data_IF_750092440705
#
_entry.id   IF_750092440705
#
_cell.length_a   1.000
_cell.length_b   1.000
_cell.length_c   1.000
_cell.angle_alpha   90.00
_cell.angle_beta   90.00
_cell.angle_gamma   90.00
#
_symmetry.space_group_name_H-M   'P 1'
#
loop_
_entity.id
_entity.type
_entity.pdbx_description
1 polymer ?
#
# COMPACT_ATOMS: atom_id res chain seq x y z
N UNK A 1 6.71 8.32 -5.20
CA UNK A 1 7.19 7.13 -4.66
C UNK A 1 6.29 7.11 -2.99
N UNK A 2 6.16 5.76 -3.07
CA UNK A 2 5.41 5.52 -1.60
C UNK A 2 5.77 6.66 -0.30
N UNK A 3 4.89 6.98 0.48
CA UNK A 3 5.40 7.32 1.73
C UNK A 3 5.29 6.06 2.80
N UNK A 4 6.66 6.57 3.44
CA UNK A 4 6.97 6.11 4.83
C UNK A 4 6.34 6.60 5.80
N UNK A 5 4.77 6.45 6.74
CA UNK A 5 4.51 6.74 7.74
C UNK A 5 5.16 6.33 8.96
N UNK A 6 5.70 7.43 9.90
CA UNK A 6 6.36 7.39 11.36
C UNK A 6 5.30 7.86 12.13
N UNK A 7 5.48 6.54 13.11
CA UNK A 7 4.24 7.05 14.80
C UNK A 7 5.31 7.33 15.49
N UNK A 8 4.71 8.42 16.67
CA UNK A 8 5.85 8.52 17.81
C UNK A 8 6.07 7.07 18.72
N UNK A 9 6.90 6.85 19.10
CA UNK A 9 6.96 5.58 20.01
C UNK A 9 6.00 5.47 21.12
N UNK A 10 4.84 4.97 21.12
CA UNK A 10 4.01 4.55 22.37
C UNK A 10 4.30 4.04 23.16
N UNK A 11 5.25 4.64 24.31
CA UNK A 11 5.29 4.38 25.24
C UNK A 11 4.28 3.11 26.42
N UNK A 12 3.93 2.17 25.94
CA UNK A 12 2.93 1.07 26.53
C UNK A 12 1.82 0.76 25.99
N UNK A 13 2.08 0.78 24.70
CA UNK A 13 0.82 -0.01 24.00
C UNK A 13 1.05 -1.46 23.51
N UNK A 14 0.83 -2.67 23.77
CA UNK A 14 1.16 -3.51 24.13
C UNK A 14 0.74 -3.81 22.34
N UNK A 15 2.01 -4.54 21.26
CA UNK A 15 1.41 -4.98 20.11
C UNK A 15 0.10 -6.12 20.46
N UNK A 16 -0.72 -5.85 19.78
CA UNK A 16 -2.36 -6.69 19.53
C UNK A 16 -1.91 -7.47 18.35
N UNK A 17 -2.42 -8.72 18.17
CA UNK A 17 -2.76 -9.29 17.04
C UNK A 17 -3.96 -9.25 16.07
N UNK A 18 -5.07 -8.09 17.01
CA UNK A 18 -5.74 -7.69 16.02
C UNK A 18 -5.74 -6.29 15.93
N UNK A 19 -5.56 -5.97 14.35
CA UNK A 19 -5.48 -4.44 13.92
C UNK A 19 -6.67 -3.58 15.04
N UNK A 20 -6.35 -2.40 15.08
CA UNK A 20 -7.17 -1.24 15.11
C UNK A 20 -7.73 -0.71 14.13
N UNK A 21 -8.77 -1.20 13.66
CA UNK A 21 -9.45 -0.44 12.21
C UNK A 21 -10.39 0.96 12.51
N UNK A 22 -10.32 1.40 13.51
CA UNK A 22 -10.76 2.52 14.01
C UNK A 22 -9.92 3.78 13.61
N UNK A 23 -8.46 2.97 13.76
CA UNK A 23 -7.30 4.13 13.22
C UNK A 23 -7.16 4.57 11.61
N UNK A 24 -8.38 3.99 10.67
CA UNK A 24 -7.92 4.38 9.77
C UNK A 24 -8.39 5.38 9.05
N UNK A 25 -9.12 5.90 9.70
CA UNK A 25 -9.54 7.61 9.35
C UNK A 25 -8.71 8.61 9.65
N UNK A 26 -7.20 8.14 10.47
CA UNK A 26 -6.09 8.58 10.90
C UNK A 26 -4.88 8.65 9.91
N UNK A 27 -4.72 7.68 9.39
CA UNK A 27 -4.19 7.32 8.32
C UNK A 27 -4.74 7.76 7.24
N UNK A 28 -5.70 7.93 6.97
CA UNK A 28 -6.24 8.72 5.46
C UNK A 28 -6.59 10.09 5.12
N UNK A 29 -6.78 10.71 6.30
CA UNK A 29 -6.82 11.91 7.01
C UNK A 29 -5.23 12.56 6.50
N UNK A 30 -4.02 11.63 7.05
CA UNK A 30 -2.59 11.74 7.06
C UNK A 30 -2.35 11.88 5.46
N UNK A 31 -2.38 10.42 4.84
CA UNK A 31 -2.12 10.82 3.15
C UNK A 31 -3.17 11.31 2.05
N UNK A 32 -4.42 11.89 2.61
CA UNK A 32 -5.35 12.07 1.10
C UNK A 32 -5.98 13.62 1.95
N UNK A 33 -5.78 14.11 3.54
CA UNK A 33 -6.90 15.31 3.81
C UNK A 33 -7.92 15.02 4.01
N UNK A 34 -8.51 13.69 4.02
CA UNK A 34 -9.60 13.29 4.16
C UNK A 34 -10.00 11.91 5.15
N UNK A 35 -10.92 12.21 5.87
CA UNK A 35 -11.15 10.87 6.51
C UNK A 35 -11.34 9.50 6.05
N UNK A 36 -11.98 8.41 6.13
CA UNK A 36 -12.90 6.97 5.64
C UNK A 36 -13.64 6.46 6.96
N UNK A 37 -14.38 5.81 6.23
CA UNK A 37 -15.14 4.97 7.20
C UNK A 37 -14.57 3.94 8.11
N UNK A 38 -15.03 3.45 9.18
CA UNK A 38 -14.40 2.61 9.88
C UNK A 38 -15.06 1.30 9.23
N UNK A 39 -14.19 0.26 8.50
CA UNK A 39 -14.16 -0.60 8.07
C UNK A 39 -14.91 -1.27 8.82
N UNK A 40 -16.50 -1.88 8.80
CA UNK A 40 -17.00 -3.04 9.73
C UNK A 40 -16.12 -4.50 9.87
N UNK A 41 -15.76 -5.18 8.90
CA UNK A 41 -15.07 -6.43 8.61
C UNK A 41 -13.76 -5.92 7.32
N UNK A 42 -13.06 -7.17 7.55
CA UNK A 42 -12.43 -6.88 6.39
C UNK A 42 -12.69 -7.93 4.86
N UNK A 43 -12.30 -7.06 3.90
CA UNK A 43 -12.82 -7.21 2.33
C UNK A 43 -12.39 -8.42 2.33
N UNK A 44 -11.14 -9.08 2.66
CA UNK A 44 -10.93 -10.52 2.26
C UNK A 44 -9.38 -10.62 3.36
N UNK A 45 -9.17 -12.36 3.62
CA UNK A 45 -8.49 -12.59 5.02
C UNK A 45 -7.73 -13.67 4.16
N UNK A 46 -6.27 -13.52 4.23
CA UNK A 46 -5.13 -14.32 3.54
C UNK A 46 -4.52 -14.98 4.96
N UNK A 47 -4.02 -15.85 5.03
CA UNK A 47 -2.49 -16.22 5.63
C UNK A 47 -1.57 -15.43 6.43
N UNK A 48 -1.66 -14.51 5.57
CA UNK A 48 -0.53 -13.39 5.22
C UNK A 48 -0.81 -12.52 5.64
N UNK A 49 -1.98 -11.53 4.99
CA UNK A 49 -2.49 -10.55 4.75
C UNK A 49 -3.87 -10.31 5.56
N UNK A 50 -4.42 -9.49 5.68
CA UNK A 50 -5.62 -8.95 6.07
C UNK A 50 -6.02 -7.46 4.95
N UNK A 51 -6.87 -7.58 3.87
CA UNK A 51 -7.37 -6.77 3.33
C UNK A 51 -8.41 -6.01 3.37
N UNK A 52 -8.78 -4.79 3.80
CA UNK A 52 -9.81 -3.50 4.14
C UNK A 52 -9.65 -2.59 2.82
N UNK A 53 -11.31 -2.79 2.59
CA UNK A 53 -11.79 -1.78 1.74
C UNK A 53 -11.61 0.00 2.51
N UNK A 54 -11.62 0.80 2.35
CA UNK A 54 -11.39 2.29 2.90
C UNK A 54 -12.54 2.88 2.16
N UNK A 55 -13.86 3.42 2.06
CA UNK A 55 -14.13 4.69 1.29
C UNK A 55 -14.24 5.62 2.17
N UNK A 56 -13.14 6.56 1.10
CA UNK A 56 -12.88 8.06 1.66
C UNK A 56 -14.42 8.67 1.56
N UNK A 57 -14.15 10.19 2.61
CA UNK A 57 -15.53 10.75 2.42
C UNK A 57 -14.87 12.13 1.54
N UNK A 58 -14.60 11.70 0.37
CA UNK A 58 -13.74 12.65 -0.51
C UNK A 58 -15.79 13.73 -0.62
N UNK A 59 -14.97 15.14 -0.16
CA UNK A 59 -15.41 16.38 -0.97
C UNK A 59 -15.95 16.43 -2.31
N UNK A 60 -16.97 17.13 -2.50
CA UNK A 60 -17.77 16.80 -4.57
C UNK A 60 -16.51 17.66 -5.04
N UNK A 61 -15.77 18.73 -4.89
CA UNK A 61 -15.37 19.17 -5.46
C UNK A 61 -13.00 18.27 -5.81
N UNK A 62 -13.04 17.73 -4.65
CA UNK A 62 -11.99 17.07 -4.97
C UNK A 62 -11.91 15.23 -5.18
N UNK A 63 -13.19 15.05 -5.65
CA UNK A 63 -13.28 13.65 -6.67
C UNK A 63 -12.34 13.62 -7.70
N UNK A 64 -12.05 14.24 -8.56
CA UNK A 64 -11.12 13.94 -9.34
C UNK A 64 -9.86 13.99 -8.60
N UNK A 65 -9.07 14.45 -7.84
CA UNK A 65 -8.10 14.69 -7.50
C UNK A 65 -7.84 13.24 -6.14
N UNK A 66 -8.79 12.94 -5.53
CA UNK A 66 -8.83 11.98 -4.26
C UNK A 66 -9.04 10.63 -4.47
N UNK A 67 -8.95 9.54 -4.12
CA UNK A 67 -9.44 8.06 -4.70
C UNK A 67 -11.02 8.05 -3.84
N UNK A 68 -11.62 7.35 -4.04
CA UNK A 68 -12.69 7.22 -3.56
C UNK A 68 -12.69 6.15 -2.38
N UNK A 69 -12.41 5.41 -3.41
CA UNK A 69 -12.10 3.98 -2.42
C UNK A 69 -10.40 3.68 -2.47
N UNK A 70 -9.61 3.17 -1.53
CA UNK A 70 -8.37 2.52 -1.45
C UNK A 70 -8.33 1.54 -0.55
N UNK A 71 -7.13 0.31 -0.89
CA UNK A 71 -7.10 -0.74 0.00
C UNK A 71 -6.24 -0.65 1.28
N UNK A 72 -6.74 -0.72 2.29
CA UNK A 72 -5.60 -0.89 3.27
C UNK A 72 -5.12 -2.81 3.27
N UNK A 73 -3.98 -2.82 3.72
CA UNK A 73 -3.16 -3.85 3.02
C UNK A 73 -2.53 -4.64 4.88
N UNK A 74 -2.77 -5.45 5.69
CA UNK A 74 -2.63 -5.19 6.82
C UNK A 74 -1.78 -6.59 7.22
N UNK A 75 -1.02 -6.79 7.48
CA UNK A 75 -0.12 -8.24 7.96
C UNK A 75 -0.46 -8.71 9.25
N UNK A 76 -0.69 -9.86 8.99
CA UNK A 76 -0.89 -10.87 10.28
C UNK A 76 0.43 -10.93 10.86
N UNK A 77 0.08 -11.90 12.17
CA UNK A 77 1.18 -12.53 12.75
C UNK A 77 1.87 -13.58 12.24
N UNK A 78 1.49 -14.12 11.02
CA UNK A 78 2.09 -15.16 10.25
C UNK A 78 3.50 -14.34 9.63
N UNK A 79 2.78 -13.35 9.18
CA UNK A 79 3.47 -12.56 8.10
C UNK A 79 4.85 -12.00 9.18
N UNK A 80 4.47 -11.04 10.23
CA UNK A 80 5.31 -10.50 10.95
C UNK A 80 6.36 -11.61 11.43
N UNK A 81 6.19 -12.86 11.85
CA UNK A 81 6.80 -13.63 12.14
C UNK A 81 7.83 -14.58 11.26
N UNK A 82 7.54 -13.89 9.75
CA UNK A 82 8.35 -14.91 8.39
C UNK A 82 9.52 -14.10 7.80
N UNK A 83 10.37 -14.46 7.17
CA UNK A 83 10.71 -13.88 6.58
C UNK A 83 10.73 -12.75 4.74
N UNK A 84 8.76 -12.99 5.06
CA UNK A 84 8.79 -11.67 4.25
C UNK A 84 8.75 -10.63 4.37
N UNK A 85 9.84 -9.68 3.27
CA UNK A 85 9.11 -8.41 3.76
C UNK A 85 8.04 -7.28 3.17
N UNK A 86 7.82 -6.60 3.82
CA UNK A 86 7.02 -6.19 3.66
C UNK A 86 7.66 -4.64 2.80
N UNK A 87 8.72 -4.11 2.61
CA UNK A 87 9.69 -3.51 2.33
C UNK A 87 9.89 -3.85 0.93
N UNK A 88 10.82 -4.95 0.54
CA UNK A 88 10.93 -5.94 -0.45
C UNK A 88 9.41 -6.09 -1.44
N UNK A 89 8.26 -6.38 -0.89
CA UNK A 89 7.19 -6.30 -1.98
C UNK A 89 6.80 -4.77 -2.20
N UNK A 90 6.94 -3.67 -1.30
CA UNK A 90 6.86 -2.20 -1.91
C UNK A 90 7.58 -1.86 -2.81
N UNK A 91 8.98 -2.10 -2.51
CA UNK A 91 9.90 -1.86 -3.65
C UNK A 91 10.34 -2.44 -5.06
N UNK A 92 9.48 -4.00 -4.50
CA UNK A 92 9.21 -4.08 -6.32
C UNK A 92 7.84 -3.86 -6.99
N UNK A 93 6.75 -3.82 -6.10
CA UNK A 93 5.69 -2.98 -6.46
C UNK A 93 5.93 -1.36 -7.39
N UNK A 94 7.36 -0.75 -6.79
CA UNK A 94 7.44 0.70 -7.17
C UNK A 94 8.48 0.50 -8.09
N UNK A 95 9.55 -0.69 -8.73
CA UNK A 95 10.04 -1.05 -10.00
C UNK A 95 9.53 -1.40 -10.58
N UNK A 96 9.02 -2.69 -10.32
CA UNK A 96 7.53 -3.39 -11.62
C UNK A 96 7.28 -1.63 -12.13
N UNK A 97 6.59 -0.97 -11.65
CA UNK A 97 5.68 0.45 -12.12
C UNK A 97 6.77 1.17 -13.16
N UNK A 98 7.71 1.34 -12.14
CA UNK A 98 8.54 2.08 -13.05
C UNK A 98 9.23 1.62 -14.43
N UNK A 99 9.25 0.55 -13.83
CA UNK A 99 9.81 -0.09 -15.65
C UNK A 99 9.01 -0.86 -16.95
N UNK A 100 7.79 -0.97 -16.37
CA UNK A 100 6.72 -1.43 -17.31
C UNK A 100 5.34 -1.52 -17.21
N UNK A 101 4.61 -1.38 -18.47
CA UNK A 101 3.24 -1.27 -18.32
C UNK A 101 2.36 -1.69 -17.60
N UNK A 102 3.08 -3.14 -17.37
CA UNK A 102 1.89 -3.83 -15.91
C UNK A 102 1.68 -3.04 -15.31
N UNK A 103 0.00 -3.13 -15.16
CA UNK A 103 -0.68 -2.57 -14.24
C UNK A 103 -0.22 -3.17 -12.68
N UNK A 104 0.38 -2.56 -11.83
CA UNK A 104 0.60 -2.88 -10.42
C UNK A 104 0.16 -1.85 -9.25
N UNK A 105 -1.16 -2.19 -8.46
CA UNK A 105 -1.13 -1.37 -7.32
C UNK A 105 -0.48 -0.72 -7.03
N UNK A 106 -1.07 0.89 -7.30
CA UNK A 106 -0.28 2.07 -6.59
C UNK A 106 -0.18 2.32 -4.93
N UNK A 107 1.23 2.46 -4.62
CA UNK A 107 1.67 2.18 -2.71
C UNK A 107 1.30 3.86 -2.78
N UNK A 108 0.08 4.36 -2.05
CA UNK A 108 -0.11 5.95 -1.62
C UNK A 108 0.95 5.63 -0.17
N UNK A 109 1.42 4.99 0.89
CA UNK A 109 2.42 5.14 2.14
C UNK A 109 1.96 3.46 2.75
N UNK A 110 2.80 3.70 3.72
CA UNK A 110 3.21 2.04 4.32
C UNK A 110 3.76 2.55 5.86
N UNK A 111 3.65 1.47 6.75
CA UNK A 111 4.23 1.38 8.10
C UNK A 111 4.59 0.28 8.05
N UNK A 112 5.94 -0.24 8.27
CA UNK A 112 6.36 -1.64 8.06
C UNK A 112 6.62 -2.53 9.62
N UNK A 113 5.80 -1.29 10.85
CA UNK A 113 6.63 -2.01 12.26
C UNK A 113 4.94 -2.16 12.92
N UNK A 114 5.29 -2.42 13.76
CA UNK A 114 3.80 -2.84 15.03
C UNK A 114 3.43 -1.44 15.89
N UNK A 115 4.89 -0.87 16.22
CA UNK A 115 4.59 0.71 16.52
C UNK A 115 4.11 1.95 15.75
N UNK A 116 2.83 1.47 16.22
CA UNK A 116 1.54 2.53 15.03
C UNK A 116 0.27 1.97 15.54
N UNK A 117 -0.32 3.32 14.74
CA UNK A 117 -1.78 3.26 15.64
C UNK A 117 -2.44 2.02 15.46
N UNK A 118 -2.21 1.30 14.07
CA UNK A 118 -3.14 0.36 13.57
C UNK A 118 -3.19 -0.94 14.59
N UNK A 119 -1.51 -1.02 15.55
CA UNK A 119 -0.64 -2.04 16.10
C UNK A 119 -0.38 -3.26 15.08
N UNK A 120 -0.15 -3.16 13.68
CA UNK A 120 0.00 -4.40 12.87
C UNK A 120 0.66 -3.23 11.91
N UNK A 121 2.30 -4.53 10.83
CA UNK A 121 2.57 -3.30 9.82
C UNK A 121 1.44 -3.32 8.71
N UNK A 122 1.54 -2.48 8.03
CA UNK A 122 0.89 -2.18 7.17
C UNK A 122 0.90 -1.50 5.97
N UNK A 123 0.20 -1.08 4.69
CA UNK A 123 -0.04 -0.35 3.69
C UNK A 123 -1.02 -0.08 2.92
N UNK A 124 -1.44 1.37 2.26
CA UNK A 124 -2.05 1.67 2.12
C UNK A 124 -2.28 2.17 0.38
N UNK A 125 -2.85 0.98 -0.57
CA UNK A 125 -2.71 0.49 -1.75
C UNK A 125 -3.76 0.98 -2.50
N UNK A 126 -3.53 1.49 -4.09
CA UNK A 126 -4.46 1.35 -5.05
C UNK A 126 -5.89 0.77 -4.93
N UNK A 127 -7.05 0.60 -5.07
CA UNK A 127 -8.21 -0.55 -5.19
C UNK A 127 -8.02 -0.03 -6.45
N UNK A 128 -7.91 -1.80 -7.30
CA UNK A 128 -8.56 -2.19 -8.76
C UNK A 128 -9.90 -2.97 -8.59
N UNK A 129 -10.86 -2.13 -9.17
CA UNK A 129 -11.97 -3.05 -9.78
C UNK A 129 -11.64 -4.08 -10.42
N UNK A 130 -12.01 -5.61 -10.09
CA UNK A 130 -12.58 -6.46 -10.83
C UNK A 130 -12.74 -7.99 -10.57
N UNK A 131 -12.41 -9.12 -10.75
CA UNK A 131 -12.91 -10.14 -10.57
C UNK A 131 -11.20 -10.89 -10.39
N UNK A 132 -11.02 -11.48 -9.39
CA UNK A 132 -10.16 -13.15 -9.25
C UNK A 132 -10.49 -13.79 -10.70
N UNK A 133 -9.77 -14.39 -11.57
CA UNK A 133 -10.10 -14.89 -12.55
C UNK A 133 -9.54 -16.70 -11.92
N UNK A 134 -11.15 -17.02 -11.56
CA UNK A 134 -10.85 -18.21 -10.55
C UNK A 134 -11.57 -19.01 -12.06
N UNK A 135 -11.34 -20.79 -11.34
CA UNK A 135 -11.77 -21.72 -12.56
C UNK A 135 -13.40 -21.50 -13.10
N UNK A 136 -14.36 -21.27 -12.27
CA UNK A 136 -15.50 -21.24 -12.53
C UNK A 136 -15.64 -20.03 -13.34
N UNK A 137 -15.29 -19.03 -13.34
CA UNK A 137 -15.31 -17.47 -14.36
C UNK A 137 -14.53 -17.96 -15.49
N UNK A 138 -13.55 -18.58 -15.19
CA UNK A 138 -12.65 -18.93 -16.10
C UNK A 138 -13.67 -19.70 -17.45
N UNK A 139 -13.96 -21.02 -17.23
CA UNK A 139 -14.77 -22.18 -17.61
C UNK A 139 -15.95 -21.12 -18.75
N UNK A 140 -16.56 -20.41 -17.98
CA UNK A 140 -18.04 -19.79 -18.50
C UNK A 140 -17.41 -18.02 -19.40
N UNK A 141 -16.42 -18.34 -19.46
CA UNK A 141 -15.81 -17.09 -20.67
C UNK A 141 -15.86 -17.61 -21.49
N UNK A 142 -16.84 -16.79 -22.82
CA UNK A 142 -17.03 -16.95 -24.58
C UNK A 142 -14.91 -16.92 -24.68
N UNK A 143 -15.36 -17.58 -25.68
CA UNK A 143 -13.73 -18.51 -26.48
C UNK A 143 -12.62 -17.19 -26.75
N UNK A 144 -13.15 -15.86 -27.17
CA UNK A 144 -12.85 -14.95 -27.76
C UNK A 144 -12.32 -14.12 -26.75
N UNK A 145 -13.12 -13.89 -25.94
CA UNK A 145 -12.48 -13.52 -24.07
C UNK A 145 -11.37 -14.25 -23.57
N UNK A 146 -11.55 -16.13 -23.67
CA UNK A 146 -10.12 -16.44 -23.09
C UNK A 146 -9.01 -16.25 -24.05
N UNK A 147 -9.01 -16.06 -25.14
CA UNK A 147 -7.58 -15.98 -25.95
C UNK A 147 -7.76 -14.59 -25.84
N UNK A 148 -8.00 -13.60 -25.57
CA UNK A 148 -7.65 -12.34 -25.22
C UNK A 148 -6.96 -12.00 -23.97
N UNK A 149 -7.62 -13.16 -22.66
CA UNK A 149 -7.09 -12.98 -21.63
C UNK A 149 -5.54 -13.96 -21.82
N UNK A 150 -5.46 -15.04 -22.23
CA UNK A 150 -4.48 -15.52 -22.50
C UNK A 150 -3.27 -14.49 -23.11
N UNK A 151 -3.78 -13.67 -24.17
CA UNK A 151 -2.83 -12.54 -24.86
C UNK A 151 -2.49 -11.67 -23.91
N UNK A 152 -2.87 -11.31 -23.05
CA UNK A 152 -2.71 -10.34 -21.93
C UNK A 152 -1.94 -10.81 -20.75
N UNK A 153 -1.92 -12.18 -20.36
CA UNK A 153 -1.20 -12.69 -19.37
C UNK A 153 0.09 -12.95 -20.42
N UNK A 154 -0.04 -13.28 -20.92
CA UNK A 154 1.56 -13.84 -21.95
C UNK A 154 2.36 -12.36 -21.97
N UNK A 155 1.60 -11.42 -22.28
CA UNK A 155 2.32 -9.96 -22.19
C UNK A 155 2.72 -9.43 -21.17
N UNK A 156 1.64 -9.40 -19.99
CA UNK A 156 2.27 -9.33 -18.54
C UNK A 156 3.29 -10.22 -17.91
N UNK A 157 3.47 -11.08 -18.44
CA UNK A 157 4.85 -12.74 -18.14
C UNK A 157 6.01 -11.55 -18.84
N UNK A 158 5.74 -11.75 -20.06
CA UNK A 158 6.95 -11.22 -21.32
C UNK A 158 7.36 -10.15 -20.50
N UNK A 159 6.49 -9.14 -20.46
CA UNK A 159 7.15 -7.29 -19.69
C UNK A 159 8.20 -7.79 -18.23
N UNK A 160 7.25 -8.33 -17.46
CA UNK A 160 8.18 -9.18 -16.28
C UNK A 160 9.06 -9.82 -16.49
N UNK A 161 9.58 -10.63 -17.32
CA UNK A 161 10.63 -11.49 -17.69
C UNK A 161 11.74 -10.61 -18.33
N UNK A 162 11.67 -9.26 -18.67
CA UNK A 162 12.64 -8.72 -19.39
C UNK A 162 13.36 -7.98 -18.54
N UNK A 163 12.65 -7.51 -16.79
CA UNK A 163 13.27 -6.76 -16.36
C UNK A 163 14.49 -7.52 -15.70
N UNK A 164 15.76 -6.68 -15.22
CA UNK A 164 16.72 -7.39 -15.15
C UNK A 164 17.11 -6.58 -13.06
N UNK A 165 17.65 -7.33 -12.58
CA UNK A 165 17.75 -7.10 -11.49
C UNK A 165 19.18 -7.00 -10.96
N UNK A 166 19.75 -5.88 -11.43
CA UNK A 166 20.79 -5.80 -11.35
C UNK A 166 22.08 -6.00 -10.09
N UNK A 167 21.13 -6.35 -8.72
CA UNK A 167 21.75 -6.38 -7.67
C UNK A 167 20.76 -7.82 -7.17
N UNK A 168 21.15 -9.04 -6.61
CA UNK A 168 20.30 -9.37 -5.88
C UNK A 168 20.07 -8.34 -4.32
N UNK A 169 18.63 -8.17 -4.10
CA UNK A 169 18.39 -7.38 -3.10
C UNK A 169 17.91 -6.01 -4.02
N UNK A 170 17.11 -5.52 -3.65
CA UNK A 170 16.65 -3.94 -4.30
C UNK A 170 17.76 -3.38 -3.65
N UNK A 171 18.81 -2.29 -3.97
CA UNK A 171 19.74 -1.88 -2.72
C UNK A 171 18.97 -0.52 -2.85
N UNK A 172 18.66 0.00 -1.51
CA UNK A 172 17.99 1.27 -0.92
C UNK A 172 18.78 2.49 -0.67
N UNK A 173 18.52 3.43 -1.38
CA UNK A 173 18.66 5.07 -1.34
C UNK A 173 20.05 5.09 -2.52
N UNK A 174 20.05 6.65 -2.88
CA UNK A 174 19.86 7.83 -1.98
C UNK A 174 18.03 8.73 -2.59
N UNK A 175 17.85 9.60 -1.58
CA UNK A 175 17.36 10.68 -1.70
C UNK A 175 15.57 10.65 -1.33
N UNK A 176 15.50 11.56 -0.45
CA UNK A 176 14.08 12.09 -0.32
C UNK A 176 12.92 11.00 0.47
N UNK A 177 13.11 10.36 2.06
CA UNK A 177 12.05 9.79 2.29
C UNK A 177 11.07 10.96 2.67
N UNK A 178 9.91 10.98 2.27
CA UNK A 178 8.73 11.71 2.59
C UNK A 178 8.12 11.18 4.04
N UNK A 179 8.89 11.55 4.88
CA UNK A 179 8.27 10.72 6.18
C UNK A 179 6.95 11.69 6.44
N UNK A 180 5.95 10.97 6.64
CA UNK A 180 4.73 11.62 7.07
C UNK A 180 4.65 11.30 9.20
N UNK A 181 4.57 12.45 9.41
CA UNK A 181 4.69 12.17 11.44
C UNK A 181 3.24 12.16 11.17
N UNK A 182 2.35 10.99 12.58
CA UNK A 182 0.89 11.03 12.27
C UNK A 182 1.29 11.42 13.45
N UNK A 183 0.50 12.39 13.98
CA UNK A 183 1.02 12.83 15.81
C UNK A 183 -0.69 12.60 16.25
N UNK A 184 -1.03 12.56 17.54
CA UNK A 184 -2.23 11.66 18.02
C UNK A 184 -3.41 12.91 17.45
N UNK A 185 -2.73 13.99 16.96
CA UNK A 185 -3.89 14.88 17.08
C UNK A 185 -3.62 16.08 16.09
N UNK A 186 -3.79 16.29 14.67
CA UNK A 186 -3.81 17.05 13.53
C UNK A 186 -2.78 17.82 12.85
N UNK A 187 -3.20 17.57 11.60
CA UNK A 187 -2.18 17.70 10.29
C UNK A 187 -0.87 17.16 10.11
N UNK A 188 -0.24 16.63 9.00
CA UNK A 188 0.89 16.26 8.94
C UNK A 188 1.34 17.11 8.65
N UNK A 189 2.56 17.34 9.44
CA UNK A 189 4.07 18.52 9.24
C UNK A 189 5.45 18.11 8.05
N UNK A 190 5.56 18.17 7.25
CA UNK A 190 6.57 17.57 6.67
C UNK A 190 7.78 18.28 7.07
N UNK A 191 8.87 16.74 7.52
CA UNK A 191 10.18 17.29 7.79
C UNK A 191 10.69 17.65 6.78
N UNK A 192 11.32 18.90 6.32
CA UNK A 192 12.29 19.07 5.36
C UNK A 192 13.61 19.09 6.02
N UNK A 193 14.39 17.99 6.16
CA UNK A 193 15.65 18.05 6.83
C UNK A 193 16.53 18.13 5.66
N UNK A 194 16.86 19.45 5.32
CA UNK A 194 18.54 19.98 5.00
C UNK A 194 17.97 20.93 3.89
N UNK A 195 18.06 22.21 4.88
CA UNK A 195 18.76 23.65 4.37
C UNK A 195 19.99 23.95 4.00
N UNK A 196 20.77 23.13 3.39
CA UNK A 196 22.08 23.80 3.24
C UNK A 196 22.62 25.25 3.26
N UNK A 197 23.13 25.30 4.43
CA UNK A 197 23.60 26.43 4.72
C UNK A 197 24.89 27.28 3.75
N UNK A 198 24.67 27.43 2.72
CA UNK A 198 25.90 28.51 2.24
C UNK A 198 25.89 29.52 2.70
N UNK A 199 27.40 29.48 3.57
CA UNK A 199 28.16 30.23 4.23
C UNK A 199 28.74 31.03 3.33
N UNK A 200 28.69 32.43 3.15
CA UNK A 200 29.45 33.04 1.79
C UNK A 200 30.99 33.80 2.15
#
# INVERSE_FOLDING_TARGET
MPILLQYPSQQGRKSTSIPDTTQFSGVTRCLFGVPCATPDQAYHISKYNELYLLHLHVPVHLRDYIPAKVLARVSTDVKARSDISMESEIATMVFVRSRTDVAVPFVYGYCPTRENAIGQPFSIISFVEGETMNSSIWEDLPLDVKLRTIRDYARIILELSKLKFDRIGLDQSPGVNTNLNIEENMVPTIVDRGSYQRVG
#
